data_IF_276960751252
#
_entry.id   IF_276960751252
#
_cell.length_a   1.000
_cell.length_b   1.000
_cell.length_c   1.000
_cell.angle_alpha   90.00
_cell.angle_beta   90.00
_cell.angle_gamma   90.00
#
_symmetry.space_group_name_H-M   'P 1'
#
loop_
_entity.id
_entity.type
_entity.pdbx_description
1 polymer ?
#
# COMPACT_ATOMS: atom_id res chain seq x y z
N UNK A 1 10.20 3.29 -3.37
CA UNK A 1 10.14 4.23 -2.51
C UNK A 1 10.81 4.80 -1.32
N UNK A 2 10.06 4.22 -0.82
CA UNK A 2 10.79 4.47 0.95
C UNK A 2 12.14 3.52 1.16
N UNK A 3 12.22 1.99 0.58
CA UNK A 3 13.09 1.36 0.33
C UNK A 3 14.46 1.86 0.07
N UNK A 4 14.29 2.44 -1.29
CA UNK A 4 15.23 2.99 -2.00
C UNK A 4 15.97 4.58 -1.25
N UNK A 5 14.95 5.33 -0.62
CA UNK A 5 15.12 6.29 0.23
C UNK A 5 16.28 5.56 1.40
N UNK A 6 15.70 4.70 1.71
CA UNK A 6 16.03 4.02 3.17
C UNK A 6 17.57 3.88 3.02
N UNK A 7 17.47 2.50 2.07
CA UNK A 7 19.10 2.34 1.67
C UNK A 7 19.94 3.46 1.12
N UNK A 8 19.46 4.51 0.64
CA UNK A 8 20.53 6.01 0.31
C UNK A 8 20.66 6.51 1.69
N UNK A 9 20.20 6.57 2.80
CA UNK A 9 19.93 7.33 4.02
C UNK A 9 21.44 6.27 4.81
N UNK A 10 21.42 5.04 4.61
CA UNK A 10 22.28 4.20 4.59
C UNK A 10 24.20 4.53 4.56
N UNK A 11 23.96 5.13 3.18
CA UNK A 11 25.23 5.20 2.27
C UNK A 11 25.88 6.31 3.21
N UNK A 12 27.33 6.28 3.60
CA UNK A 12 27.94 7.40 3.65
C UNK A 12 28.02 8.81 3.02
N UNK A 13 27.81 9.57 3.70
CA UNK A 13 28.10 10.44 2.54
C UNK A 13 29.28 11.01 2.53
N UNK A 14 30.16 10.96 1.34
CA UNK A 14 30.90 11.26 0.45
C UNK A 14 30.81 11.97 -0.52
N UNK A 15 31.66 12.80 -0.73
CA UNK A 15 31.61 13.47 -2.26
C UNK A 15 31.09 12.57 -3.48
N UNK A 16 32.07 11.25 -3.47
CA UNK A 16 31.22 10.57 -4.80
C UNK A 16 30.01 10.17 -4.30
N UNK A 17 29.24 9.98 -3.35
CA UNK A 17 27.83 9.78 -2.95
C UNK A 17 27.04 10.68 -3.26
N UNK A 18 27.27 12.29 -3.41
CA UNK A 18 26.69 13.44 -3.69
C UNK A 18 26.25 13.59 -4.68
N UNK A 19 27.59 13.37 -5.52
CA UNK A 19 27.51 12.87 -7.29
C UNK A 19 26.33 11.55 -7.52
N UNK A 20 26.12 11.30 -6.99
CA UNK A 20 24.96 10.20 -7.42
C UNK A 20 23.68 10.43 -6.87
N UNK A 21 23.35 11.42 -6.22
CA UNK A 21 21.98 11.55 -6.45
C UNK A 21 21.52 12.38 -7.70
N UNK A 22 20.19 11.13 -8.20
CA UNK A 22 19.92 11.82 -9.47
C UNK A 22 18.79 12.39 -9.34
N UNK A 23 18.30 12.88 -9.81
CA UNK A 23 17.12 13.99 -10.18
C UNK A 23 15.76 13.01 -9.99
N UNK A 24 15.87 11.09 -9.73
CA UNK A 24 14.90 10.70 -9.35
C UNK A 24 14.77 9.89 -8.11
N UNK A 25 15.98 10.65 -7.54
CA UNK A 25 16.42 10.10 -5.87
C UNK A 25 16.05 11.66 -4.90
N UNK A 26 16.28 12.36 -5.57
CA UNK A 26 15.79 13.73 -5.11
C UNK A 26 14.03 13.26 -5.24
N UNK A 27 13.36 13.69 -6.12
CA UNK A 27 12.36 13.55 -6.67
C UNK A 27 11.92 12.24 -5.32
N UNK A 28 11.83 11.34 -5.59
CA UNK A 28 11.73 10.17 -3.96
C UNK A 28 11.68 10.41 -3.10
N UNK A 29 12.71 11.20 -2.54
CA UNK A 29 13.07 11.92 -0.91
C UNK A 29 11.46 12.89 -0.38
N UNK A 30 11.45 14.03 -2.24
CA UNK A 30 10.37 14.77 -1.54
C UNK A 30 9.37 14.39 -1.66
N UNK A 31 8.98 13.06 -2.40
CA UNK A 31 7.38 12.61 -2.40
C UNK A 31 7.33 12.29 -1.14
N UNK A 32 8.39 11.44 -0.34
CA UNK A 32 8.27 10.03 0.51
C UNK A 32 8.02 11.45 1.81
N UNK A 33 8.89 12.57 1.78
CA UNK A 33 8.75 13.88 2.78
C UNK A 33 7.52 14.22 2.94
N UNK A 34 6.81 14.40 1.85
CA UNK A 34 5.37 14.65 1.93
C UNK A 34 4.35 13.62 1.88
N UNK A 35 4.65 12.75 1.97
CA UNK A 35 3.53 11.38 2.80
C UNK A 35 3.86 11.58 4.04
N UNK A 36 4.89 12.03 5.03
CA UNK A 36 4.72 12.16 6.03
C UNK A 36 5.82 10.86 6.64
N UNK A 37 7.25 11.11 5.63
CA UNK A 37 8.22 9.78 6.24
C UNK A 37 9.06 10.27 7.48
N UNK A 38 9.17 11.50 7.41
CA UNK A 38 10.02 12.20 8.81
C UNK A 38 10.14 11.30 10.12
N UNK A 39 8.60 10.59 10.92
CA UNK A 39 8.52 10.48 11.69
C UNK A 39 9.84 8.68 11.32
N UNK A 40 9.45 8.20 10.27
CA UNK A 40 10.21 6.39 9.75
C UNK A 40 11.73 6.97 10.09
N UNK A 41 11.75 8.43 9.29
CA UNK A 41 13.92 8.58 9.46
C UNK A 41 13.86 9.03 10.09
N UNK A 42 13.17 9.16 11.48
CA UNK A 42 13.93 9.88 12.71
C UNK A 42 13.97 8.73 13.29
N UNK A 43 13.32 7.82 13.10
CA UNK A 43 13.21 6.59 14.03
C UNK A 43 14.29 5.79 13.93
N UNK A 44 14.11 5.68 12.27
CA UNK A 44 15.47 4.63 11.62
C UNK A 44 16.83 5.23 12.01
N UNK A 45 17.13 6.47 11.91
CA UNK A 45 18.44 7.04 12.37
C UNK A 45 19.00 7.04 13.92
N UNK A 46 17.83 6.37 14.82
CA UNK A 46 18.26 6.34 15.73
C UNK A 46 18.85 4.45 16.25
N UNK A 47 18.60 3.67 15.44
CA UNK A 47 18.64 2.16 15.28
C UNK A 47 20.73 2.03 15.02
N UNK A 48 20.87 1.04 15.31
CA UNK A 48 21.88 0.60 15.37
C UNK A 48 22.37 0.55 14.15
N UNK A 49 23.11 -0.28 13.00
CA UNK A 49 23.43 -0.26 11.71
C UNK A 49 23.39 -1.80 11.61
N UNK A 50 22.94 -2.43 12.42
CA UNK A 50 22.74 -4.10 11.85
C UNK A 50 21.10 -4.13 12.13
N UNK A 51 20.79 -3.57 12.93
CA UNK A 51 18.51 -3.01 12.67
C UNK A 51 18.23 -2.28 12.02
N UNK A 52 19.23 -1.33 11.54
CA UNK A 52 18.56 -0.79 10.23
C UNK A 52 19.09 -1.41 8.99
N UNK A 53 20.16 -2.72 8.47
CA UNK A 53 20.07 -3.58 7.61
C UNK A 53 18.46 -4.17 8.14
N UNK A 54 18.54 -5.02 9.00
CA UNK A 54 17.47 -5.87 8.94
C UNK A 54 16.03 -5.19 8.99
N UNK A 55 16.05 -4.01 9.01
CA UNK A 55 14.68 -3.15 8.75
C UNK A 55 14.19 -3.68 7.34
N UNK A 56 15.88 -3.26 6.40
CA UNK A 56 15.91 -3.28 4.88
C UNK A 56 15.55 -4.40 4.52
N UNK A 57 15.93 -5.42 4.63
CA UNK A 57 15.54 -6.76 4.82
C UNK A 57 14.45 -7.19 4.89
N UNK A 58 14.01 -6.39 6.23
CA UNK A 58 12.35 -6.75 6.42
C UNK A 58 11.14 -6.83 5.18
N UNK A 59 11.71 -5.22 4.54
CA UNK A 59 10.74 -4.33 4.23
C UNK A 59 10.86 -4.94 2.32
N UNK A 60 12.22 -5.53 1.78
CA UNK A 60 12.17 -6.17 1.11
C UNK A 60 11.45 -7.42 0.57
N UNK A 61 11.21 -8.34 2.11
CA UNK A 61 10.37 -9.60 2.02
C UNK A 61 8.87 -9.45 2.15
N UNK A 62 8.73 -7.95 2.07
CA UNK A 62 7.13 -7.99 1.29
C UNK A 62 6.48 -8.05 0.40
N UNK A 63 5.29 -9.01 0.13
CA UNK A 63 4.59 -9.18 -0.77
C UNK A 63 3.86 -8.34 -1.57
N UNK A 64 4.03 -8.04 -2.54
CA UNK A 64 3.75 -7.02 -3.63
C UNK A 64 1.95 -7.72 -3.74
N UNK A 65 1.72 -8.52 -4.17
CA UNK A 65 -0.10 -8.94 -4.27
C UNK A 65 -0.02 -10.47 -3.47
N UNK A 66 -1.09 -11.14 -3.27
CA UNK A 66 -1.42 -12.56 -2.26
C UNK A 66 -3.04 -12.85 -2.95
N UNK A 67 -2.74 -14.11 -4.00
CA UNK A 67 -3.80 -14.75 -4.17
C UNK A 67 -4.18 -15.69 -2.84
N UNK A 68 -5.43 -15.50 -2.68
CA UNK A 68 -5.74 -16.79 -1.88
C UNK A 68 -7.07 -17.23 -2.26
N UNK A 69 -7.65 -18.79 -2.23
CA UNK A 69 -9.11 -19.40 -1.86
C UNK A 69 -9.05 -19.73 -0.52
N UNK A 70 -10.16 -18.99 -0.25
CA UNK A 70 -10.91 -18.45 1.15
C UNK A 70 -12.56 -19.71 1.04
N UNK A 71 -12.69 -20.27 1.88
CA UNK A 71 -14.09 -21.09 1.75
C UNK A 71 -14.38 -20.93 0.20
N UNK A 72 -13.97 -21.64 -0.88
CA UNK A 72 -14.05 -21.74 -2.33
C UNK A 72 -14.20 -20.62 -3.04
N UNK A 73 -14.01 -19.30 -2.74
CA UNK A 73 -13.82 -18.02 -2.73
C UNK A 73 -12.51 -17.71 -2.95
N UNK A 74 -12.69 -17.13 -4.33
CA UNK A 74 -11.02 -16.47 -4.85
C UNK A 74 -10.77 -14.95 -4.65
N UNK A 75 -9.16 -14.25 -3.79
CA UNK A 75 -9.08 -13.01 -3.90
C UNK A 75 -7.96 -12.66 -4.19
N UNK A 76 -7.87 -11.61 -4.78
CA UNK A 76 -6.72 -11.24 -4.96
C UNK A 76 -5.98 -10.15 -3.93
N UNK A 77 -5.30 -10.44 -3.14
CA UNK A 77 -4.88 -8.79 -2.01
C UNK A 77 -3.77 -7.83 -2.91
N UNK A 78 -4.01 -6.91 -2.83
CA UNK A 78 -3.14 -6.03 -3.59
C UNK A 78 -2.94 -4.80 -2.67
N UNK A 79 -2.13 -3.89 -2.46
CA UNK A 79 -2.20 -2.78 -1.90
C UNK A 79 -3.05 -1.45 -2.61
N UNK A 80 -2.86 -0.83 -3.72
CA UNK A 80 -3.08 0.17 -4.19
C UNK A 80 -4.24 -0.21 -4.93
N UNK A 81 -4.26 -0.70 -6.04
CA UNK A 81 -5.58 -1.30 -6.56
C UNK A 81 -4.41 -1.96 -8.52
N UNK A 82 -5.16 -2.22 -9.40
CA UNK A 82 -4.78 -3.04 -10.64
C UNK A 82 -4.90 -1.59 -11.77
N UNK A 83 -3.91 -0.89 -11.90
CA UNK A 83 -3.82 0.11 -12.92
C UNK A 83 -3.37 -0.33 -14.07
N UNK A 84 -3.87 0.54 -14.81
CA UNK A 84 -4.03 0.17 -16.81
C UNK A 84 -4.53 -1.33 -16.46
N UNK A 85 -5.84 -1.31 -16.38
CA UNK A 85 -6.46 -2.69 -16.16
C UNK A 85 -7.33 -2.78 -17.73
N UNK A 86 -6.88 -4.00 -17.84
CA UNK A 86 -7.67 -4.47 -19.23
C UNK A 86 -8.22 -6.38 -18.93
N UNK A 87 -9.53 -6.26 -19.75
CA UNK A 87 -9.53 -7.60 -19.49
C UNK A 87 -8.55 -8.89 -20.08
N UNK A 88 -8.38 -9.56 -19.08
CA UNK A 88 -6.89 -10.91 -19.39
C UNK A 88 -5.81 -10.24 -19.21
N UNK A 89 -5.53 -9.13 -18.50
CA UNK A 89 -4.07 -8.51 -18.26
C UNK A 89 -3.99 -9.66 -16.89
N UNK A 90 -2.33 -10.58 -17.16
CA UNK A 90 -2.13 -11.00 -16.13
C UNK A 90 -1.26 -10.16 -14.92
N UNK A 91 -1.24 -10.83 -13.71
CA UNK A 91 -1.18 -10.24 -12.34
C UNK A 91 0.52 -9.86 -12.77
N UNK A 92 1.38 -10.71 -13.27
CA UNK A 92 2.61 -10.81 -13.79
C UNK A 92 2.85 -9.81 -14.61
N UNK A 93 1.98 -9.20 -15.05
CA UNK A 93 2.35 -8.11 -16.18
C UNK A 93 2.29 -6.79 -15.60
N UNK A 94 1.40 -6.57 -14.72
CA UNK A 94 1.13 -5.12 -13.82
C UNK A 94 3.01 -4.97 -12.78
N UNK A 95 3.66 -3.41 -13.76
CA UNK A 95 4.46 -2.91 -12.94
C UNK A 95 4.25 -2.85 -11.43
N UNK A 96 5.41 -2.41 -9.98
CA UNK A 96 5.29 -2.46 -9.15
C UNK A 96 4.24 -1.20 -8.58
N UNK A 97 4.34 -0.35 -9.53
CA UNK A 97 3.84 1.15 -9.14
C UNK A 97 2.27 1.23 -9.69
N UNK A 98 1.78 -0.06 -10.66
CA UNK A 98 0.26 0.14 -10.77
C UNK A 98 -0.21 -0.99 -9.73
N UNK A 99 0.31 -1.70 -9.12
CA UNK A 99 0.18 -2.66 -8.19
C UNK A 99 -0.04 -1.91 -6.52
N UNK A 100 0.53 -0.98 -6.42
CA UNK A 100 1.15 -0.37 -4.83
C UNK A 100 0.75 1.45 -4.79
N UNK A 101 0.97 2.30 -5.68
CA UNK A 101 0.20 3.29 -6.38
C UNK A 101 -0.85 3.70 -7.02
N UNK A 102 -1.32 3.15 -7.64
CA UNK A 102 -2.76 3.78 -9.03
C UNK A 102 -3.75 2.80 -8.33
N UNK A 103 -4.78 3.77 -8.41
CA UNK A 103 -5.79 3.47 -7.51
C UNK A 103 -6.51 2.42 -8.00
N UNK A 104 -7.57 1.86 -7.57
CA UNK A 104 -8.71 0.41 -7.71
C UNK A 104 -9.58 1.80 -8.21
N UNK A 105 -10.39 0.71 -9.58
CA UNK A 105 -11.71 1.84 -10.16
C UNK A 105 -12.77 0.87 -9.75
N UNK A 106 -13.43 1.37 -8.30
CA UNK A 106 -14.61 0.45 -7.77
C UNK A 106 -15.77 0.10 -8.16
N UNK A 107 -16.12 1.20 -9.75
CA UNK A 107 -17.80 1.12 -10.62
C UNK A 107 -17.20 0.29 -11.28
N UNK A 108 -16.57 -0.81 -11.64
CA UNK A 108 -15.57 -2.17 -12.51
C UNK A 108 -15.57 -3.35 -11.72
N UNK A 109 -15.87 -4.29 -12.12
CA UNK A 109 -15.35 -5.81 -11.77
C UNK A 109 -14.39 -5.89 -12.20
N UNK A 110 -13.35 -6.38 -11.85
CA UNK A 110 -12.29 -6.73 -12.65
C UNK A 110 -12.09 -8.18 -13.02
N UNK A 111 -12.61 -9.08 -12.24
CA UNK A 111 -12.67 -10.62 -12.41
C UNK A 111 -14.07 -11.12 -12.06
N UNK A 112 -14.74 -11.94 -12.99
CA UNK A 112 -16.12 -12.44 -12.40
C UNK A 112 -16.12 -13.64 -11.38
N UNK A 113 -15.32 -14.23 -11.16
CA UNK A 113 -15.36 -15.28 -10.00
C UNK A 113 -13.69 -14.74 -8.57
N UNK A 114 -13.14 -13.74 -8.66
CA UNK A 114 -12.50 -13.04 -7.86
C UNK A 114 -12.58 -11.62 -6.82
N UNK A 115 -12.58 -11.60 -5.97
CA UNK A 115 -12.31 -10.62 -5.20
C UNK A 115 -11.30 -9.68 -5.00
N UNK A 116 -11.06 -8.49 -4.92
CA UNK A 116 -9.84 -7.62 -5.21
C UNK A 116 -10.21 -6.93 -3.88
N UNK A 117 -9.06 -7.36 -2.98
CA UNK A 117 -8.84 -6.65 -1.57
C UNK A 117 -8.00 -5.22 -1.93
N UNK A 118 -8.47 -4.19 -1.32
CA UNK A 118 -7.20 -3.01 -1.26
C UNK A 118 -7.27 -1.92 -0.40
N UNK A 119 -6.19 -1.52 -0.01
CA UNK A 119 -5.86 -0.30 0.78
C UNK A 119 -5.72 0.93 -0.24
N UNK A 120 -5.12 1.54 0.93
CA UNK A 120 -4.44 2.90 0.09
C UNK A 120 -5.01 3.46 -0.51
N UNK A 121 -6.34 3.46 -1.10
CA UNK A 121 -7.35 4.38 -1.51
C UNK A 121 -8.54 4.84 -0.28
N UNK A 122 -8.56 5.93 0.45
CA UNK A 122 -9.13 5.85 1.68
C UNK A 122 -10.70 5.60 1.46
N UNK A 123 -11.71 5.02 2.10
CA UNK A 123 -13.21 4.77 1.90
C UNK A 123 -13.60 6.16 1.77
N UNK A 124 -13.50 7.24 2.69
CA UNK A 124 -14.16 8.54 2.45
C UNK A 124 -13.63 8.91 1.03
N UNK A 125 -12.78 8.53 0.12
CA UNK A 125 -13.18 8.87 -1.11
C UNK A 125 -13.46 8.26 -1.99
N UNK A 126 -13.93 6.89 -1.70
CA UNK A 126 -14.57 6.73 -3.12
C UNK A 126 -15.75 7.09 -3.29
N UNK A 127 -16.41 7.39 -4.31
CA UNK A 127 -16.99 7.76 -5.16
C UNK A 127 -18.59 7.27 -4.96
N UNK A 128 -19.23 7.53 -4.46
CA UNK A 128 -20.97 6.59 -4.53
C UNK A 128 -20.38 5.80 -2.87
N UNK A 129 -20.29 5.60 -1.98
CA UNK A 129 -19.44 4.73 -0.93
C UNK A 129 -20.55 5.51 -0.39
N UNK A 130 -21.45 4.81 0.67
CA UNK A 130 -23.03 4.99 1.48
C UNK A 130 -22.09 5.20 2.54
N UNK A 131 -21.45 4.92 2.97
CA UNK A 131 -21.00 4.45 4.15
C UNK A 131 -19.04 5.25 4.38
N UNK A 132 -18.47 6.18 4.09
CA UNK A 132 -17.77 6.28 4.05
C UNK A 132 -16.76 6.04 5.42
N UNK A 133 -15.52 5.80 5.59
CA UNK A 133 -14.64 5.91 6.46
C UNK A 133 -14.82 4.03 6.65
N UNK A 134 -15.85 3.14 6.54
CA UNK A 134 -16.55 2.03 6.92
C UNK A 134 -15.68 1.28 5.65
N UNK A 135 -15.44 -0.45 6.03
CA UNK A 135 -15.14 -0.97 4.23
C UNK A 135 -16.03 -1.07 3.50
N UNK A 136 -15.77 -1.22 2.23
CA UNK A 136 -16.61 -0.57 1.20
C UNK A 136 -16.97 -1.40 0.61
N UNK A 137 -17.52 -2.49 0.08
CA UNK A 137 -17.74 -3.48 -0.83
C UNK A 137 -18.44 -3.35 -1.91
N UNK A 138 -18.62 -3.56 -3.29
CA UNK A 138 -19.37 -3.60 -4.65
C UNK A 138 -18.34 -4.10 -5.47
N UNK A 139 -18.83 -4.39 -6.61
CA UNK A 139 -18.19 -4.98 -7.90
C UNK A 139 -16.95 -5.96 -7.35
N UNK A 140 -17.20 -6.72 -6.87
CA UNK A 140 -16.11 -7.76 -6.14
C UNK A 140 -15.28 -7.54 -6.18
N UNK A 141 -15.01 -5.96 -5.07
CA UNK A 141 -14.20 -5.03 -4.53
C UNK A 141 -14.99 -5.00 -2.95
N UNK A 142 -13.41 -5.25 -1.92
CA UNK A 142 -13.40 -5.05 -0.99
C UNK A 142 -12.17 -3.56 -0.18
N UNK A 143 -12.53 -2.40 -0.28
CA UNK A 143 -11.84 -1.75 -0.06
C UNK A 143 -11.79 -1.41 1.80
N UNK A 144 -10.50 -1.56 2.13
CA UNK A 144 -10.44 -1.98 3.88
C UNK A 144 -9.65 -0.65 4.19
N UNK A 145 -9.35 0.36 3.27
CA UNK A 145 -8.60 1.41 4.13
C UNK A 145 -9.53 2.65 4.97
N UNK A 146 -9.97 2.37 5.88
CA UNK A 146 -10.92 3.45 6.56
C UNK A 146 -10.44 4.60 7.22
N UNK A 147 -9.13 5.09 6.50
CA UNK A 147 -8.25 6.20 6.44
C UNK A 147 -8.11 6.27 8.09
N UNK A 148 -7.64 5.42 8.83
CA UNK A 148 -6.78 5.49 10.15
C UNK A 148 -5.91 6.45 10.89
N UNK A 149 -5.61 7.39 9.92
CA UNK A 149 -4.74 8.36 9.73
C UNK A 149 -5.31 9.90 9.59
N UNK A 150 -6.47 9.52 9.43
CA UNK A 150 -7.41 10.85 8.73
C UNK A 150 -8.65 11.38 10.35
N UNK A 151 -8.79 12.23 10.40
CA UNK A 151 -9.73 12.76 11.18
C UNK A 151 -11.44 12.22 10.74
N UNK A 152 -11.83 11.80 12.06
CA UNK A 152 -12.83 10.60 11.78
C UNK A 152 -13.03 9.44 10.92
N UNK A 153 -11.63 8.84 10.64
CA UNK A 153 -10.80 7.43 10.29
C UNK A 153 -10.86 6.31 11.12
N UNK A 154 -10.54 5.32 10.70
CA UNK A 154 -10.76 3.83 11.84
C UNK A 154 -9.63 3.30 11.12
N UNK A 155 -8.99 1.80 12.21
CA UNK A 155 -8.27 0.86 12.09
C UNK A 155 -10.04 -0.48 11.67
N UNK A 156 -9.28 -0.67 10.68
CA UNK A 156 -10.20 -1.83 10.19
C UNK A 156 -9.40 -3.35 9.45
N UNK A 157 -10.68 -4.04 9.79
CA UNK A 157 -9.94 -5.55 9.85
C UNK A 157 -11.27 -5.90 9.05
N UNK A 158 -10.84 -7.34 8.30
CA UNK A 158 -11.88 -8.23 7.77
C UNK A 158 -11.91 -9.21 7.85
N UNK A 159 -12.30 -10.42 8.22
CA UNK A 159 -12.62 -12.13 8.47
C UNK A 159 -12.80 -12.38 6.82
N UNK A 160 -12.06 -13.11 5.97
CA UNK A 160 -12.30 -13.33 4.63
C UNK A 160 -13.10 -14.65 4.78
N UNK A 161 -13.35 -15.64 5.80
CA UNK A 161 -14.06 -16.87 6.24
C UNK A 161 -14.96 -16.81 6.52
N UNK A 162 -15.48 -15.34 7.32
CA UNK A 162 -16.97 -15.09 7.41
C UNK A 162 -17.66 -13.92 7.23
N UNK A 163 -16.75 -12.57 6.72
CA UNK A 163 -17.35 -11.64 6.36
C UNK A 163 -17.16 -10.56 7.34
N UNK A 164 -16.83 -10.76 8.29
CA UNK A 164 -16.79 -10.34 9.77
C UNK A 164 -16.47 -9.35 9.93
N UNK A 165 -16.49 -7.59 9.81
CA UNK A 165 -15.72 -6.58 9.85
C UNK A 165 -15.40 -6.36 11.58
N UNK A 166 -14.13 -6.00 11.39
CA UNK A 166 -13.67 -4.94 12.76
C UNK A 166 -13.53 -4.10 12.58
N UNK A 167 -13.35 -2.98 13.71
CA UNK A 167 -12.83 -1.53 13.86
C UNK A 167 -12.86 -1.21 14.89
N UNK A 168 -11.62 -0.28 14.91
CA UNK A 168 -11.07 0.19 16.19
C UNK A 168 -10.81 2.02 15.91
N UNK A 169 -11.95 2.62 16.50
CA UNK A 169 -12.06 4.12 16.56
C UNK A 169 -10.84 4.52 17.08
N UNK A 170 -10.20 6.05 16.66
CA UNK A 170 -8.67 6.65 17.17
C UNK A 170 -9.67 7.63 18.31
N UNK A 171 -8.97 7.39 19.49
CA UNK A 171 -8.84 7.72 21.00
C UNK A 171 -9.15 9.27 20.95
#
# INVERSE_FOLDING_TARGET
MALECLEFLMQEITEISIEKVDEKMLENLMTWQYNGSKSTIDEFRTLSREMQYEVIDFIKDFMIYEELTVNGKNYLLVHGGLGNYYPGKDIEEYSLKELIWDRAEYDIQYFEDTYVVTGHTPTQGILGNPKPGYIYKANHHIAIDCGCNRRNGRLAAVCLETGQEYYVEKS
#
